data_IF_150120628003
#
_entry.id   IF_150120628003
#
_cell.length_a   1.000
_cell.length_b   1.000
_cell.length_c   1.000
_cell.angle_alpha   90.00
_cell.angle_beta   90.00
_cell.angle_gamma   90.00
#
_symmetry.space_group_name_H-M   'P 1'
#
loop_
_entity.id
_entity.type
_entity.pdbx_description
1 polymer ?
#
# COMPACT_ATOMS: atom_id res chain seq x y z
N UNK A 1 17.83 3.78 -17.37
CA UNK A 1 17.15 2.66 -17.20
C UNK A 1 16.36 2.40 -16.13
N UNK A 2 17.41 2.80 -14.98
CA UNK A 2 17.27 2.07 -13.45
C UNK A 2 16.52 3.27 -12.96
N UNK A 3 16.48 4.69 -13.29
CA UNK A 3 15.63 6.27 -12.87
C UNK A 3 13.96 5.88 -14.04
N UNK A 4 14.01 4.93 -14.84
CA UNK A 4 12.38 4.77 -15.51
C UNK A 4 12.03 3.67 -14.89
N UNK A 5 12.46 2.37 -14.26
CA UNK A 5 12.13 1.65 -13.38
C UNK A 5 11.58 2.02 -12.08
N UNK A 6 11.95 3.06 -11.69
CA UNK A 6 11.98 3.36 -10.52
C UNK A 6 10.40 4.56 -10.63
N UNK A 7 10.80 5.09 -11.63
CA UNK A 7 9.20 6.06 -11.79
C UNK A 7 8.26 5.07 -11.88
N UNK A 8 8.41 3.86 -13.00
CA UNK A 8 7.31 3.33 -13.11
C UNK A 8 6.61 2.49 -11.93
N UNK A 9 7.81 1.87 -10.77
CA UNK A 9 7.23 1.48 -9.56
C UNK A 9 6.46 2.30 -8.74
N UNK A 10 7.12 3.55 -8.71
CA UNK A 10 6.29 4.72 -7.85
C UNK A 10 4.50 5.04 -8.37
N UNK A 11 5.14 5.26 -9.79
CA UNK A 11 3.51 5.36 -10.86
C UNK A 11 2.73 4.44 -10.98
N UNK A 12 3.19 3.07 -10.35
CA UNK A 12 2.36 1.89 -10.29
C UNK A 12 1.86 1.63 -8.76
N UNK A 13 2.74 2.09 -7.65
CA UNK A 13 1.77 2.30 -6.60
C UNK A 13 0.83 2.98 -6.15
N UNK A 14 1.19 4.53 -6.72
CA UNK A 14 0.23 5.50 -6.81
C UNK A 14 -1.08 5.34 -7.65
N UNK A 15 -1.19 4.93 -9.05
CA UNK A 15 -1.91 4.06 -10.17
C UNK A 15 -2.63 3.07 -9.19
N UNK A 16 -1.82 2.21 -8.37
CA UNK A 16 -3.08 0.74 -8.22
C UNK A 16 -3.09 1.58 -6.59
N UNK A 17 -2.67 2.51 -5.75
CA UNK A 17 -3.81 2.96 -4.76
C UNK A 17 -4.84 3.86 -5.52
N UNK A 18 -4.79 4.54 -6.38
CA UNK A 18 -6.35 5.39 -6.88
C UNK A 18 -7.01 4.45 -7.80
N UNK A 19 -6.63 3.47 -8.57
CA UNK A 19 -7.38 2.36 -8.83
C UNK A 19 -8.18 1.91 -7.33
N UNK A 20 -7.46 1.36 -6.50
CA UNK A 20 -8.22 -0.02 -5.76
C UNK A 20 -9.60 1.46 -5.33
N UNK A 21 -9.28 2.84 -4.79
CA UNK A 21 -10.37 3.47 -4.21
C UNK A 21 -11.26 3.77 -5.24
N UNK A 22 -11.14 3.75 -7.01
CA UNK A 22 -12.24 4.16 -7.64
C UNK A 22 -12.47 2.81 -7.92
N UNK A 23 -12.36 1.38 -8.00
CA UNK A 23 -12.82 0.17 -8.90
C UNK A 23 -12.65 -0.64 -7.27
N UNK A 24 -13.06 -0.52 -6.14
CA UNK A 24 -12.87 -1.26 -5.40
C UNK A 24 -14.76 -1.85 -5.26
N UNK A 25 -15.25 -1.19 -5.29
CA UNK A 25 -17.20 -1.48 -5.74
C UNK A 25 -17.03 -2.66 -6.19
N UNK A 26 -16.53 -2.74 -7.48
CA UNK A 26 -16.83 -3.88 -8.63
C UNK A 26 -16.83 -5.10 -7.98
N UNK A 27 -15.71 -5.45 -6.65
CA UNK A 27 -15.49 -6.96 -6.70
C UNK A 27 -16.00 -7.01 -5.39
N UNK A 28 -16.30 -8.66 -5.50
CA UNK A 28 -17.39 -9.15 -4.10
C UNK A 28 -16.27 -8.62 -2.82
N UNK A 29 -16.72 -8.45 -1.82
CA UNK A 29 -15.91 -8.40 -0.58
C UNK A 29 -15.03 -9.78 -0.33
N UNK A 30 -14.82 -10.98 -0.62
CA UNK A 30 -13.50 -11.72 -0.61
C UNK A 30 -12.87 -11.24 -1.45
N UNK A 31 -12.94 -10.71 -2.50
CA UNK A 31 -11.88 -9.59 -3.44
C UNK A 31 -11.45 -8.66 -2.91
N UNK A 32 -12.16 -8.36 -2.47
CA UNK A 32 -12.23 -6.69 -1.87
C UNK A 32 -10.60 -6.92 -0.45
N UNK A 33 -10.96 -8.10 0.12
CA UNK A 33 -10.44 -8.49 1.12
C UNK A 33 -8.61 -8.83 0.72
N UNK A 34 -8.56 -9.92 -0.54
CA UNK A 34 -7.40 -10.38 -1.03
C UNK A 34 -6.75 -9.16 -2.11
N UNK A 35 -7.60 -8.44 -2.22
CA UNK A 35 -6.78 -6.99 -3.12
C UNK A 35 -6.38 -6.20 -1.99
N UNK A 36 -6.92 -6.03 -0.96
CA UNK A 36 -5.89 -5.15 0.12
C UNK A 36 -4.34 -5.39 0.85
N UNK A 37 -4.99 -6.90 0.73
CA UNK A 37 -3.65 -7.73 1.07
C UNK A 37 -2.69 -7.90 0.60
N UNK A 38 -2.71 -8.44 -0.92
CA UNK A 38 -2.03 -8.81 -1.75
C UNK A 38 -1.63 -7.66 -2.69
N UNK A 39 -2.18 -6.43 -2.49
CA UNK A 39 -1.59 -5.39 -3.48
C UNK A 39 -0.46 -5.03 -2.62
N UNK A 40 -0.18 -4.68 -1.80
CA UNK A 40 0.88 -4.37 -0.89
C UNK A 40 2.26 -5.36 -0.47
N UNK A 41 1.67 -6.36 -0.71
CA UNK A 41 2.41 -7.55 -0.56
C UNK A 41 3.50 -7.64 -1.72
N UNK A 42 2.82 -7.51 -3.09
CA UNK A 42 2.57 -7.35 -4.26
C UNK A 42 4.29 -6.75 -4.54
N UNK A 43 3.93 -5.63 -3.92
CA UNK A 43 4.69 -4.16 -4.04
C UNK A 43 5.91 -4.78 -3.40
N UNK A 44 6.09 -5.37 -2.13
CA UNK A 44 7.19 -5.80 -1.39
C UNK A 44 7.82 -6.81 -1.83
N UNK A 45 7.03 -7.76 -2.49
CA UNK A 45 7.85 -8.79 -3.23
C UNK A 45 8.43 -8.55 -4.83
N UNK A 46 8.04 -7.60 -5.31
CA UNK A 46 8.56 -6.59 -6.45
C UNK A 46 10.00 -5.68 -6.16
N UNK A 47 9.81 -5.23 -5.17
CA UNK A 47 10.65 -4.31 -4.11
C UNK A 47 11.85 -5.34 -4.01
N UNK A 48 11.73 -6.53 -3.34
CA UNK A 48 12.60 -7.10 -2.85
C UNK A 48 13.85 -7.51 -4.31
N UNK A 49 12.63 -8.02 -5.29
CA UNK A 49 13.42 -8.53 -6.14
C UNK A 49 13.86 -7.63 -7.07
N UNK A 50 13.68 -6.49 -7.48
CA UNK A 50 14.72 -4.94 -8.00
C UNK A 50 15.47 -5.15 -6.94
N UNK A 51 15.48 -4.81 -5.45
CA UNK A 51 16.31 -4.35 -4.39
C UNK A 51 17.66 -5.44 -4.75
N UNK A 52 17.64 -6.13 -5.02
CA UNK A 52 18.71 -7.95 -4.89
C UNK A 52 19.67 -7.02 -6.15
N UNK A 53 18.86 -6.78 -7.38
CA UNK A 53 20.09 -6.45 -8.48
C UNK A 53 20.02 -5.19 -8.98
N UNK A 54 19.43 -4.49 -7.69
CA UNK A 54 19.83 -2.75 -7.86
C UNK A 54 20.40 -2.43 -6.26
N UNK A 55 21.28 -2.54 -6.01
CA UNK A 55 21.46 -2.65 -4.52
C UNK A 55 21.34 -1.61 -3.63
N UNK A 56 22.30 -0.62 -4.40
CA UNK A 56 22.64 0.48 -3.56
C UNK A 56 22.03 2.10 -4.12
N UNK A 57 21.33 1.74 -5.07
CA UNK A 57 20.13 2.82 -5.96
C UNK A 57 18.63 2.95 -5.34
N UNK A 58 18.31 1.69 -5.61
CA UNK A 58 16.85 1.48 -4.92
C UNK A 58 16.49 1.68 -3.27
N UNK A 59 17.46 1.25 -3.06
CA UNK A 59 17.12 1.21 -1.37
C UNK A 59 17.01 3.20 -1.11
N UNK A 60 17.34 4.01 -1.66
CA UNK A 60 17.27 5.49 -1.56
C UNK A 60 16.34 5.55 -1.87
N UNK A 61 15.21 4.95 -2.55
CA UNK A 61 13.81 5.80 -3.83
C UNK A 61 12.95 5.06 -3.43
N UNK A 62 12.37 3.51 -3.23
CA UNK A 62 11.67 2.92 -2.85
C UNK A 62 10.67 3.06 -1.76
N UNK A 63 11.60 4.40 -0.99
CA UNK A 63 10.91 4.89 0.09
C UNK A 63 9.80 5.79 -0.54
N UNK A 64 9.86 6.80 -1.27
CA UNK A 64 8.84 7.38 -2.06
C UNK A 64 7.42 6.04 -1.85
N UNK A 65 7.85 5.19 -2.53
CA UNK A 65 6.14 4.23 -2.89
C UNK A 65 6.34 3.76 -0.92
N UNK A 66 7.00 3.55 -0.72
CA UNK A 66 6.84 3.22 1.32
C UNK A 66 5.74 4.23 1.69
N UNK A 67 6.46 5.49 1.61
CA UNK A 67 5.76 6.24 2.47
C UNK A 67 4.39 6.80 1.83
N UNK A 68 3.98 6.40 0.39
CA UNK A 68 2.84 6.72 -0.25
C UNK A 68 2.04 5.93 -0.05
N UNK A 69 2.47 4.58 0.06
CA UNK A 69 1.81 3.32 1.07
C UNK A 69 1.33 3.31 2.44
N UNK A 70 2.13 4.03 3.32
CA UNK A 70 1.95 4.23 4.78
C UNK A 70 0.55 5.34 5.04
N UNK A 71 1.08 6.17 3.72
CA UNK A 71 -0.40 7.86 3.85
C UNK A 71 -1.40 6.96 3.62
N UNK A 72 -1.79 6.82 2.31
CA UNK A 72 -2.84 6.18 2.00
C UNK A 72 -3.44 4.88 2.58
N UNK A 73 -3.25 3.62 3.59
CA UNK A 73 -2.86 3.03 4.48
C UNK A 73 -3.35 3.64 5.97
N UNK A 74 -2.93 4.62 6.45
CA UNK A 74 -3.43 5.53 7.54
C UNK A 74 -4.30 5.81 7.51
N UNK A 75 -4.51 6.68 6.10
CA UNK A 75 -5.91 7.65 5.77
C UNK A 75 -7.25 6.39 5.16
N UNK A 76 -6.90 5.40 4.82
CA UNK A 76 -8.44 4.38 4.78
C UNK A 76 -8.35 3.61 6.60
N UNK A 77 -7.13 3.66 6.89
CA UNK A 77 -7.43 3.38 8.41
C UNK A 77 -7.69 4.01 9.61
N UNK A 78 -8.12 5.78 9.03
CA UNK A 78 -8.61 7.03 9.55
C UNK A 78 -10.35 6.68 9.57
N UNK A 79 -10.52 6.14 8.46
CA UNK A 79 -11.96 6.54 8.35
C UNK A 79 -12.90 5.86 8.59
N UNK A 80 -14.30 6.20 9.05
CA UNK A 80 -15.25 5.48 9.79
C UNK A 80 -16.19 4.40 8.45
N UNK A 81 -16.63 3.79 9.23
CA UNK A 81 -17.55 2.64 8.77
C UNK A 81 -18.02 3.31 7.35
N UNK A 82 -18.81 4.42 7.23
CA UNK A 82 -19.53 4.84 6.26
C UNK A 82 -18.78 5.72 5.04
N UNK A 83 -17.56 6.51 5.74
CA UNK A 83 -16.74 6.60 4.70
C UNK A 83 -16.26 5.82 3.83
N UNK A 84 -15.81 4.47 4.19
CA UNK A 84 -15.16 3.40 3.18
C UNK A 84 -16.44 3.01 2.26
N UNK A 85 -17.66 2.96 2.94
CA UNK A 85 -18.67 2.03 2.47
C UNK A 85 -18.76 3.41 0.91
N UNK A 86 -18.59 4.13 1.38
CA UNK A 86 -18.79 5.37 0.03
C UNK A 86 -17.99 5.65 -0.37
N UNK A 87 -16.51 5.32 -0.54
CA UNK A 87 -15.28 4.68 -1.08
C UNK A 87 -15.76 3.25 -1.77
N UNK A 88 -16.09 2.71 -1.93
CA UNK A 88 -16.76 1.15 -2.27
C UNK A 88 -16.59 -0.01 -1.29
N UNK A 89 -16.13 -0.28 -0.45
CA UNK A 89 -15.88 -1.09 0.39
C UNK A 89 -17.00 -1.87 0.64
N UNK A 90 -17.28 -3.18 0.51
CA UNK A 90 -18.23 -3.66 1.12
C UNK A 90 -18.50 -3.71 2.45
N UNK A 91 -19.15 -3.18 3.25
CA UNK A 91 -18.70 -4.00 4.98
C UNK A 91 -20.81 -4.27 5.32
N UNK A 92 -20.50 -5.43 5.42
CA UNK A 92 -21.91 -6.09 5.67
C UNK A 92 -22.03 -5.67 7.36
N UNK A 93 -21.06 -6.32 8.05
CA UNK A 93 -20.96 -6.00 9.16
C UNK A 93 -19.86 -5.41 10.33
N UNK A 94 -20.07 -5.49 11.77
CA UNK A 94 -18.93 -4.89 12.57
C UNK A 94 -17.21 -5.60 12.67
N UNK A 95 -17.60 -7.09 11.94
CA UNK A 95 -16.43 -7.95 12.02
C UNK A 95 -15.56 -7.62 10.74
N UNK A 96 -16.18 -7.29 9.60
CA UNK A 96 -15.68 -7.21 8.53
C UNK A 96 -14.70 -6.10 8.38
N UNK A 97 -15.40 -4.89 8.57
CA UNK A 97 -15.54 -3.30 9.44
C UNK A 97 -13.65 -3.67 9.95
N UNK A 98 -13.62 -4.67 11.08
CA UNK A 98 -12.15 -4.40 11.87
C UNK A 98 -12.12 -5.19 11.02
N UNK A 99 -11.42 -5.76 10.21
CA UNK A 99 -10.96 -6.88 9.57
C UNK A 99 -10.35 -5.86 8.17
N UNK A 100 -11.04 -5.08 7.51
CA UNK A 100 -10.19 -3.91 6.88
C UNK A 100 -9.44 -2.98 7.64
N UNK A 101 -9.82 -2.38 8.77
CA UNK A 101 -9.19 -1.63 9.00
C UNK A 101 -7.86 -2.46 10.31
N UNK A 102 -8.24 -3.64 10.88
CA UNK A 102 -6.67 -4.48 10.89
C UNK A 102 -5.79 -4.09 9.58
N UNK A 103 -6.32 -4.29 8.65
CA UNK A 103 -5.29 -4.67 7.36
C UNK A 103 -4.70 -3.46 7.04
N UNK A 104 -5.48 -2.46 6.89
CA UNK A 104 -4.83 -0.93 6.81
C UNK A 104 -3.68 -0.68 8.34
N UNK A 105 -4.17 -0.73 9.18
CA UNK A 105 -3.28 -0.61 10.36
C UNK A 105 -1.94 -1.36 10.25
N UNK A 106 -2.07 -3.09 9.92
CA UNK A 106 -1.21 -3.54 9.83
C UNK A 106 -0.44 -3.15 8.66
N UNK A 107 -0.58 -2.64 7.21
CA UNK A 107 0.30 -2.41 6.09
C UNK A 107 0.78 -0.81 6.70
N UNK A 108 0.15 -0.25 7.36
CA UNK A 108 0.81 1.28 7.50
C UNK A 108 1.90 1.02 8.67
N UNK A 109 1.90 -0.16 9.29
CA UNK A 109 3.09 -0.52 10.52
C UNK A 109 4.06 -1.15 9.77
N UNK A 110 3.93 -1.93 8.94
CA UNK A 110 4.60 -2.44 8.17
C UNK A 110 5.79 -2.28 7.26
N UNK A 111 5.13 -1.33 6.66
CA UNK A 111 5.57 -0.02 5.57
C UNK A 111 6.56 0.81 6.16
N UNK A 112 6.40 0.96 7.22
CA UNK A 112 6.62 2.59 8.31
C UNK A 112 8.15 2.32 8.13
N UNK A 113 8.48 1.30 8.75
CA UNK A 113 10.18 1.45 8.98
C UNK A 113 11.13 1.42 7.69
N UNK A 114 10.19 0.69 6.92
CA UNK A 114 10.49 0.92 4.96
C UNK A 114 10.77 2.48 4.57
N UNK A 115 10.07 3.24 5.13
CA UNK A 115 10.16 4.68 5.25
C UNK A 115 10.85 5.45 6.11
N UNK A 116 10.64 5.33 7.16
CA UNK A 116 11.50 5.30 8.56
C UNK A 116 13.22 5.02 7.89
N UNK A 117 13.37 4.26 7.50
CA UNK A 117 14.58 3.65 7.31
C UNK A 117 15.76 4.64 6.71
N UNK A 118 15.22 5.46 5.66
CA UNK A 118 15.82 6.73 5.01
C UNK A 118 16.29 7.77 6.25
N UNK A 119 15.01 8.20 7.10
CA UNK A 119 15.37 8.98 7.64
C UNK A 119 16.41 8.83 8.89
N UNK A 120 16.41 7.91 9.00
CA UNK A 120 17.47 7.02 10.52
C UNK A 120 18.49 6.91 10.24
N UNK A 121 18.46 6.05 8.92
CA UNK A 121 20.30 5.60 8.21
C UNK A 121 21.00 7.35 8.19
N UNK A 122 21.57 7.76 9.22
CA UNK A 122 22.55 8.81 8.91
C UNK A 122 23.89 8.29 7.92
N UNK A 123 23.44 8.03 6.60
CA UNK A 123 24.77 8.08 5.68
C UNK A 123 24.43 9.37 4.85
#
# INVERSE_FOLDING_TARGET
MFLFLRDLFAYAVILSALLLTIKIQAFSETMQHIIVIFTPFAFIVLHELIARKFKKEFDNRAYLSAIVGVALFAALGSFSKDELIELGFKIHDAQSFFIFKLYFHIWAILLLPIALRKFFKKD
#
